data_IF_601703192822
#
_entry.id   IF_601703192822
#
_cell.length_a   1.000
_cell.length_b   1.000
_cell.length_c   1.000
_cell.angle_alpha   90.00
_cell.angle_beta   90.00
_cell.angle_gamma   90.00
#
_symmetry.space_group_name_H-M   'P 1'
#
loop_
_entity.id
_entity.type
_entity.pdbx_description
1 polymer ?
#
# COMPACT_ATOMS: atom_id res chain seq x y z
N UNK A 1 -5.72 15.80 -12.15
CA UNK A 1 -5.41 15.04 -11.17
C UNK A 1 -5.25 15.03 -9.80
N UNK A 2 -5.80 16.34 -9.36
CA UNK A 2 -5.41 16.96 -7.96
C UNK A 2 -7.20 16.67 -7.68
N UNK A 3 -7.87 15.92 -7.56
CA UNK A 3 -9.15 15.69 -7.12
C UNK A 3 -9.04 14.25 -6.55
N UNK A 4 -9.06 14.84 -5.05
CA UNK A 4 -9.41 13.95 -4.45
C UNK A 4 -11.06 13.68 -3.53
N UNK A 5 -11.47 12.64 -3.20
CA UNK A 5 -12.62 12.78 -2.68
C UNK A 5 -12.78 12.81 -1.22
N UNK A 6 -13.62 13.21 -0.57
CA UNK A 6 -13.36 13.08 0.69
C UNK A 6 -14.35 11.92 1.74
N UNK A 7 -13.97 11.04 1.86
CA UNK A 7 -14.78 10.42 2.76
C UNK A 7 -14.70 10.14 4.37
N UNK A 8 -16.41 9.82 5.00
CA UNK A 8 -15.88 9.77 6.36
C UNK A 8 -15.36 8.61 7.15
N UNK A 9 -14.94 7.37 5.96
CA UNK A 9 -14.90 6.06 6.72
C UNK A 9 -13.86 5.73 5.84
N UNK A 10 -13.33 5.07 6.80
CA UNK A 10 -11.77 4.64 6.09
C UNK A 10 -12.57 3.15 5.11
N UNK A 11 -13.38 2.85 5.12
CA UNK A 11 -14.21 1.29 4.37
C UNK A 11 -14.49 2.12 3.27
N UNK A 12 -15.78 3.32 3.24
CA UNK A 12 -15.70 3.66 2.08
C UNK A 12 -14.74 4.23 1.20
N UNK A 13 -13.47 5.29 1.63
CA UNK A 13 -12.37 5.26 1.05
C UNK A 13 -11.94 3.75 0.16
N UNK A 14 -11.69 2.75 1.10
CA UNK A 14 -11.60 2.12 0.07
C UNK A 14 -12.30 1.32 -1.18
N UNK A 15 -13.41 1.10 -1.08
CA UNK A 15 -14.78 1.07 -2.39
C UNK A 15 -14.47 2.55 -3.15
N UNK A 16 -14.39 3.63 -2.50
CA UNK A 16 -14.49 4.80 -3.72
C UNK A 16 -12.96 4.71 -4.29
N UNK A 17 -12.07 4.42 -3.76
CA UNK A 17 -10.58 4.21 -4.68
C UNK A 17 -10.80 2.75 -5.62
N UNK A 18 -11.26 1.97 -5.13
CA UNK A 18 -11.58 0.89 -6.08
C UNK A 18 -12.24 1.18 -7.59
N UNK A 19 -13.55 1.67 -6.98
CA UNK A 19 -13.96 2.41 -8.24
C UNK A 19 -13.71 3.42 -9.13
N UNK A 20 -13.11 4.04 -8.39
CA UNK A 20 -12.10 5.21 -9.52
C UNK A 20 -11.02 4.86 -10.46
N UNK A 21 -10.12 3.54 -9.52
CA UNK A 21 -9.16 2.87 -10.54
C UNK A 21 -9.84 2.22 -11.74
N UNK A 22 -10.95 1.26 -11.22
CA UNK A 22 -11.53 0.96 -12.27
C UNK A 22 -11.98 1.61 -13.55
N UNK A 23 -12.21 3.06 -13.49
CA UNK A 23 -12.58 3.98 -14.22
C UNK A 23 -11.42 4.29 -14.66
N UNK A 24 -10.00 3.97 -14.50
CA UNK A 24 -8.85 4.75 -15.01
C UNK A 24 -8.69 3.87 -16.53
N UNK A 25 -8.30 4.85 -17.55
CA UNK A 25 -7.85 3.96 -18.59
C UNK A 25 -6.52 3.32 -18.16
N UNK A 26 -6.33 1.95 -19.25
CA UNK A 26 -5.37 1.21 -18.51
C UNK A 26 -5.55 -0.14 -18.64
N UNK A 27 -4.31 -1.01 -18.80
CA UNK A 27 -4.76 -2.88 -18.05
C UNK A 27 -4.56 -2.58 -16.39
N UNK A 28 -5.27 -3.06 -15.73
CA UNK A 28 -5.23 -3.35 -14.69
C UNK A 28 -3.92 -4.42 -14.18
N UNK A 29 -3.19 -4.19 -13.08
CA UNK A 29 -1.99 -5.39 -12.84
C UNK A 29 -2.33 -5.36 -11.23
N UNK A 30 -2.44 -6.31 -11.15
CA UNK A 30 -3.13 -6.99 -9.34
C UNK A 30 -0.82 -7.54 -9.07
N UNK A 31 -0.61 -6.90 -7.73
CA UNK A 31 0.41 -7.25 -7.61
C UNK A 31 0.21 -8.09 -5.85
N UNK A 32 0.56 -9.26 -5.44
CA UNK A 32 0.70 -9.89 -4.24
C UNK A 32 1.38 -9.64 -3.25
N UNK A 33 1.11 -9.56 -2.03
CA UNK A 33 2.44 -9.18 -1.05
C UNK A 33 2.46 -10.91 -0.80
N UNK A 34 4.01 -10.87 0.03
CA UNK A 34 4.06 -12.14 0.50
C UNK A 34 4.27 -11.93 2.14
N UNK A 35 3.24 -12.68 2.70
CA UNK A 35 3.05 -12.99 4.08
C UNK A 35 3.46 -14.30 4.76
N UNK A 36 3.61 -13.74 6.09
CA UNK A 36 4.37 -15.02 6.57
C UNK A 36 4.33 -15.02 8.14
N UNK A 37 3.93 -15.58 8.92
CA UNK A 37 4.19 -16.24 10.09
C UNK A 37 5.06 -16.50 11.02
N UNK A 38 5.78 -15.94 12.09
CA UNK A 38 6.39 -16.75 12.98
C UNK A 38 5.79 -16.55 14.67
N UNK A 39 5.42 -17.48 15.34
CA UNK A 39 4.45 -17.67 16.53
C UNK A 39 5.96 -18.10 17.21
N UNK A 40 5.80 -17.31 18.74
CA UNK A 40 7.02 -17.88 19.87
C UNK A 40 6.62 -18.92 20.77
N UNK A 41 5.33 -19.31 20.80
CA UNK A 41 5.05 -20.74 21.56
C UNK A 41 4.73 -21.93 20.31
N UNK A 42 4.89 -23.17 20.74
CA UNK A 42 4.29 -24.28 19.67
C UNK A 42 2.89 -24.43 19.29
N UNK A 43 2.14 -22.85 18.61
CA UNK A 43 1.33 -22.90 17.91
C UNK A 43 1.46 -22.89 16.45
N UNK A 44 0.14 -23.67 15.73
CA UNK A 44 0.32 -23.87 14.75
C UNK A 44 0.42 -22.93 13.89
N UNK A 45 1.16 -22.90 12.80
CA UNK A 45 0.94 -22.06 11.65
C UNK A 45 -0.25 -21.23 11.39
N UNK A 46 0.05 -20.24 11.70
CA UNK A 46 -1.34 -19.61 10.90
C UNK A 46 -1.32 -19.76 9.19
N UNK A 47 -2.85 -20.16 8.58
CA UNK A 47 -2.79 -20.55 7.23
C UNK A 47 -2.55 -19.18 6.50
N UNK A 48 -1.65 -18.95 5.42
CA UNK A 48 -1.17 -18.02 4.59
C UNK A 48 -2.50 -17.26 4.11
N UNK A 49 -3.39 -17.88 3.54
CA UNK A 49 -5.21 -17.28 3.02
C UNK A 49 -5.54 -16.50 4.35
N UNK A 50 -5.35 -16.85 5.37
CA UNK A 50 -5.58 -16.27 6.90
C UNK A 50 -4.90 -14.31 6.73
N UNK A 51 -3.78 -14.50 6.89
CA UNK A 51 -2.76 -13.54 6.63
C UNK A 51 -2.93 -12.88 5.62
N UNK A 52 -3.84 -13.32 4.62
CA UNK A 52 -3.76 -12.64 3.10
C UNK A 52 -4.65 -11.77 3.27
N UNK A 53 -5.72 -12.22 4.13
CA UNK A 53 -7.31 -11.33 4.68
C UNK A 53 -6.92 -10.11 5.60
N UNK A 54 -5.93 -10.28 6.26
CA UNK A 54 -5.59 -9.34 6.89
C UNK A 54 -5.43 -7.61 6.15
N UNK A 55 -6.32 -6.72 6.81
CA UNK A 55 -6.34 -5.60 6.45
C UNK A 55 -5.48 -4.62 7.76
N UNK A 56 -4.67 -4.09 7.89
CA UNK A 56 -4.21 -3.85 9.18
C UNK A 56 -3.93 -2.49 8.55
N UNK A 57 -4.49 -1.23 9.87
CA UNK A 57 -4.06 0.09 9.28
C UNK A 57 -2.46 0.76 9.49
N UNK A 58 -2.46 0.93 8.20
CA UNK A 58 -0.72 1.47 8.11
C UNK A 58 -0.15 0.28 7.20
N UNK A 59 -0.84 -0.52 6.82
CA UNK A 59 -0.10 -1.63 5.93
C UNK A 59 -0.81 -1.51 4.75
N UNK A 60 0.00 -1.72 3.81
CA UNK A 60 -0.65 -2.26 2.26
C UNK A 60 -1.02 -3.07 2.05
N UNK A 61 -1.94 -3.35 1.16
CA UNK A 61 -2.85 -4.73 0.81
C UNK A 61 -2.45 -5.44 0.27
N UNK A 62 -2.81 -7.03 0.61
CA UNK A 62 -2.31 -8.29 0.11
C UNK A 62 -2.44 -7.91 -1.13
N UNK A 63 -3.40 -7.97 -1.76
CA UNK A 63 -3.64 -7.66 -3.76
C UNK A 63 -3.97 -6.09 -4.06
N UNK A 64 -2.51 -5.44 -4.18
CA UNK A 64 -2.44 -4.11 -4.75
C UNK A 64 -3.06 -3.94 -6.58
N UNK A 65 -3.72 -3.23 -6.86
CA UNK A 65 -4.14 -3.23 -8.04
C UNK A 65 -4.19 -1.73 -8.37
N UNK A 66 -2.87 -1.86 -9.02
CA UNK A 66 -2.40 -0.86 -9.63
C UNK A 66 -2.91 -0.50 -11.12
N UNK A 67 -2.93 0.54 -11.78
CA UNK A 67 -3.05 0.86 -13.21
C UNK A 67 -1.64 1.93 -13.46
N UNK A 68 -1.24 1.92 -14.86
CA UNK A 68 -0.52 3.17 -14.75
C UNK A 68 -0.63 4.86 -15.10
N UNK A 69 -0.24 5.51 -14.81
CA UNK A 69 -0.38 7.39 -14.69
C UNK A 69 -1.38 6.95 -13.03
N UNK A 70 -1.45 6.48 -12.21
CA UNK A 70 -2.34 6.74 -11.07
C UNK A 70 -1.65 6.97 -10.35
N UNK A 71 -2.82 7.71 -9.22
CA UNK A 71 -1.72 8.62 -7.96
C UNK A 71 -1.62 7.33 -7.10
N UNK A 72 -0.48 7.02 -6.05
CA UNK A 72 -0.52 6.55 -5.25
C UNK A 72 0.14 7.78 -4.02
N UNK A 73 -0.03 6.97 -2.82
CA UNK A 73 0.15 7.26 -1.57
C UNK A 73 1.27 6.57 -0.85
N UNK A 74 2.32 6.93 -0.64
CA UNK A 74 3.10 6.46 0.31
C UNK A 74 2.79 6.59 1.74
N UNK A 75 2.61 4.78 2.00
CA UNK A 75 2.30 4.78 3.42
C UNK A 75 3.64 4.38 5.08
N UNK A 76 4.45 4.45 4.41
CA UNK A 76 5.51 4.25 4.86
C UNK A 76 6.69 5.41 4.77
N UNK A 77 7.53 5.93 5.49
CA UNK A 77 9.12 6.77 5.40
C UNK A 77 10.60 5.70 4.54
N UNK A 78 10.20 6.51 3.67
CA UNK A 78 11.48 5.74 2.95
C UNK A 78 12.90 6.45 3.18
N UNK A 79 13.85 5.70 3.79
CA UNK A 79 14.86 6.39 3.85
C UNK A 79 16.07 6.50 2.75
N UNK A 80 15.87 6.91 1.51
CA UNK A 80 17.33 7.16 0.60
C UNK A 80 17.18 8.13 0.76
N UNK A 81 18.28 8.91 -0.75
CA UNK A 81 19.06 10.02 -0.61
C UNK A 81 18.04 10.99 -0.64
N UNK A 82 16.74 10.48 -1.35
CA UNK A 82 15.42 11.50 -0.99
C UNK A 82 14.54 11.29 -0.12
N UNK A 83 14.11 12.55 0.29
CA UNK A 83 13.20 12.71 1.74
C UNK A 83 11.85 12.41 1.25
N UNK A 84 11.84 10.53 1.65
CA UNK A 84 9.83 10.08 0.58
C UNK A 84 9.56 10.15 2.21
N UNK A 85 8.50 10.61 2.52
CA UNK A 85 7.87 10.50 3.72
C UNK A 85 6.07 9.68 3.86
N UNK A 86 5.78 9.45 4.85
CA UNK A 86 4.38 8.73 4.41
C UNK A 86 3.61 10.18 4.28
N UNK A 87 3.23 9.72 3.59
CA UNK A 87 1.81 10.31 2.94
C UNK A 87 2.24 11.57 1.76
N UNK A 88 3.50 11.33 0.84
CA UNK A 88 3.64 11.79 -0.22
C UNK A 88 3.06 10.98 -1.83
N UNK A 89 2.85 11.77 -2.51
CA UNK A 89 1.53 11.27 -3.57
C UNK A 89 2.70 11.30 -4.75
N UNK A 90 2.76 9.88 -5.29
CA UNK A 90 3.38 9.44 -6.52
C UNK A 90 2.83 9.54 -7.66
N UNK A 91 3.11 9.47 -8.68
CA UNK A 91 2.28 9.32 -10.16
C UNK A 91 2.60 7.53 -11.05
N UNK A 92 2.48 6.82 -10.66
CA UNK A 92 3.07 5.71 -10.74
C UNK A 92 2.89 5.54 -12.92
N UNK A 93 4.49 5.38 -12.93
CA UNK A 93 4.75 5.64 -14.44
C UNK A 93 5.00 4.09 -15.20
N UNK A 94 5.94 3.04 -13.77
CA UNK A 94 5.77 1.98 -14.32
C UNK A 94 5.78 0.98 -13.53
N UNK A 95 6.19 -0.36 -13.95
CA UNK A 95 6.12 -1.28 -12.99
C UNK A 95 7.20 -2.35 -13.70
N UNK A 96 8.20 -2.31 -12.99
CA UNK A 96 9.79 -2.68 -13.66
C UNK A 96 10.21 -4.10 -12.11
N UNK A 97 10.01 -5.22 -12.73
CA UNK A 97 10.03 -6.54 -11.47
C UNK A 97 9.33 -6.10 -9.97
N UNK A 98 10.61 -5.74 -8.99
CA UNK A 98 9.86 -5.40 -8.01
C UNK A 98 10.28 -3.88 -7.56
N UNK A 99 9.94 -2.99 -8.34
CA UNK A 99 10.30 -1.76 -8.37
C UNK A 99 9.24 -1.57 -9.29
N UNK A 100 8.85 0.03 -8.36
CA UNK A 100 7.37 0.75 -9.39
C UNK A 100 7.74 2.21 -9.57
N UNK A 101 8.18 2.71 -10.52
CA UNK A 101 8.84 3.68 -11.21
C UNK A 101 7.44 4.81 -11.43
N UNK A 102 7.85 5.84 -10.09
CA UNK A 102 6.60 6.73 -9.82
C UNK A 102 7.60 8.08 -10.25
N UNK A 103 6.87 8.81 -10.28
CA UNK A 103 7.11 10.88 -10.43
C UNK A 103 6.61 11.22 -9.85
N UNK A 104 7.41 11.89 -8.69
CA UNK A 104 7.06 13.46 -7.55
C UNK A 104 6.86 14.56 -8.33
N UNK A 105 5.61 14.94 -8.44
CA UNK A 105 5.55 16.11 -9.24
C UNK A 105 5.49 17.20 -8.75
N UNK A 106 5.43 17.46 -7.22
CA UNK A 106 5.48 18.70 -6.31
C UNK A 106 7.36 18.77 -6.23
N UNK A 107 8.39 17.73 -6.36
CA UNK A 107 9.65 17.99 -5.98
C UNK A 107 10.33 17.74 -7.89
N UNK A 108 9.48 17.15 -8.59
CA UNK A 108 9.78 17.09 -10.21
C UNK A 108 10.68 15.82 -10.19
N UNK A 109 10.66 15.36 -9.45
CA UNK A 109 11.88 13.66 -9.10
C UNK A 109 11.37 12.43 -9.87
N UNK A 110 12.09 11.74 -10.30
CA UNK A 110 12.13 10.22 -10.52
C UNK A 110 11.93 9.60 -8.80
N UNK A 111 11.22 8.95 -8.94
CA UNK A 111 11.43 7.95 -7.67
C UNK A 111 11.05 6.37 -7.70
N UNK A 112 12.09 5.37 -7.53
CA UNK A 112 11.78 3.89 -7.49
C UNK A 112 11.48 3.56 -5.79
N UNK A 113 10.17 3.02 -6.01
CA UNK A 113 9.67 2.00 -4.88
C UNK A 113 9.53 1.12 -4.91
N UNK A 114 10.51 0.43 -3.94
CA UNK A 114 10.87 -1.36 -3.59
C UNK A 114 9.76 -1.90 -3.02
N UNK A 115 9.66 -3.18 -2.87
CA UNK A 115 9.26 -4.05 -1.56
C UNK A 115 9.63 -3.75 -0.58
N UNK A 116 8.61 -3.43 0.99
CA UNK A 116 9.65 -3.54 1.59
C UNK A 116 8.95 -4.52 3.17
N UNK A 117 9.47 -4.45 3.62
CA UNK A 117 9.43 -6.02 4.91
C UNK A 117 8.66 -5.13 6.29
N UNK A 118 7.09 -5.39 6.06
CA UNK A 118 6.61 -4.46 7.25
C UNK A 118 6.08 -5.70 8.14
N UNK A 119 6.29 -5.64 9.53
CA UNK A 119 5.72 -6.45 10.48
C UNK A 119 5.32 -6.14 11.29
N UNK A 120 4.38 -6.80 12.19
CA UNK A 120 3.13 -6.55 13.29
C UNK A 120 3.58 -7.05 13.99
N UNK A 121 3.55 -7.04 15.45
CA UNK A 121 3.45 -8.40 16.28
C UNK A 121 1.96 -7.69 17.18
N UNK A 122 1.37 -9.12 16.86
CA UNK A 122 0.06 -9.47 17.91
C UNK A 122 0.23 -9.71 19.01
N UNK A 123 0.36 -9.48 20.14
CA UNK A 123 1.23 -9.30 21.45
C UNK A 123 0.18 -10.19 22.11
N UNK A 124 -1.03 -9.74 21.85
CA UNK A 124 -2.09 -10.76 22.88
C UNK A 124 -1.76 -12.80 22.42
N UNK A 125 -1.64 -12.76 21.65
CA UNK A 125 -1.62 -14.08 20.87
C UNK A 125 -0.43 -14.79 20.37
N UNK A 126 0.89 -14.03 20.94
CA UNK A 126 2.35 -13.96 21.02
C UNK A 126 2.92 -14.29 19.38
N UNK A 127 2.23 -13.61 18.27
CA UNK A 127 2.36 -14.40 17.19
C UNK A 127 3.01 -13.11 15.89
N UNK A 128 4.12 -13.57 15.74
CA UNK A 128 4.27 -11.92 14.94
C UNK A 128 4.18 -12.17 13.02
N UNK A 129 3.78 -11.05 12.66
CA UNK A 129 3.10 -11.40 10.99
C UNK A 129 4.25 -10.18 10.44
N UNK A 130 4.23 -10.74 9.06
CA UNK A 130 5.48 -9.93 8.25
C UNK A 130 4.30 -9.95 6.78
N UNK A 131 4.49 -8.85 6.10
CA UNK A 131 3.81 -8.70 4.85
C UNK A 131 5.05 -8.18 4.16
N UNK A 132 5.92 -8.57 3.22
CA UNK A 132 6.21 -7.94 2.01
C UNK A 132 5.28 -7.14 0.55
N UNK A 133 5.73 -6.03 0.39
CA UNK A 133 4.89 -5.69 -0.46
C UNK A 133 5.34 -3.75 -0.72
N UNK A 134 5.02 -3.56 -1.63
CA UNK A 134 5.20 -1.86 -1.89
C UNK A 134 4.28 -1.07 -0.83
N UNK A 135 4.89 -0.13 -0.32
CA UNK A 135 4.28 0.45 0.97
C UNK A 135 3.48 1.90 0.38
N UNK A 136 2.66 1.13 -0.43
CA UNK A 136 1.59 2.39 -1.48
C UNK A 136 0.25 1.93 -1.25
N UNK A 137 -0.65 3.00 -1.49
CA UNK A 137 -2.20 2.91 -1.46
C UNK A 137 -2.45 3.73 -2.62
N UNK A 138 -3.84 3.62 -3.24
CA UNK A 138 -4.51 4.60 -4.04
C UNK A 138 -4.96 5.69 -3.31
N UNK A 139 -4.58 7.06 -4.06
CA UNK A 139 -4.55 8.03 -3.30
C UNK A 139 -5.77 9.34 -3.29
N UNK A 140 -6.46 8.56 -4.29
CA UNK A 140 -8.22 9.27 -5.02
C UNK A 140 -9.18 9.53 -3.91
N UNK A 141 -9.05 9.47 -2.95
CA UNK A 141 -9.85 9.47 -1.68
C UNK A 141 -9.45 9.43 -0.73
N UNK A 142 -9.80 10.62 0.59
CA UNK A 142 -9.63 10.26 1.65
C UNK A 142 -10.18 10.74 2.93
N UNK A 143 -10.02 10.46 4.08
CA UNK A 143 -10.84 10.29 5.47
C UNK A 143 -11.31 11.72 5.50
N UNK A 144 -12.28 12.22 5.98
CA UNK A 144 -12.23 13.39 6.60
C UNK A 144 -11.81 13.53 7.78
N UNK A 145 -11.67 12.51 8.77
CA UNK A 145 -10.89 12.63 10.53
C UNK A 145 -9.78 12.42 10.20
N UNK A 146 -9.04 12.16 9.36
CA UNK A 146 -7.46 12.62 8.87
C UNK A 146 -6.67 13.70 9.40
N UNK A 147 -6.18 14.10 10.42
CA UNK A 147 -5.74 15.05 11.14
C UNK A 147 -3.73 14.99 10.80
#
# INVERSE_FOLDING_TARGET
MDRCILCPLNESTNEMNERLIEKLPGEEIILYSADSSSGTNNFEEVPIEFLNSFDFPGFPKHALKLKQNMILMLMRNINNKQVLCNGTRLILKNIRGNILECYNPVRREWVDIPRIRLKSDVKKVGLSWTRVQFPVQPAYTMTINKS
#
